data_IF_140500262297
#
_entry.id   IF_140500262297
#
_cell.length_a   1.000
_cell.length_b   1.000
_cell.length_c   1.000
_cell.angle_alpha   90.00
_cell.angle_beta   90.00
_cell.angle_gamma   90.00
#
_symmetry.space_group_name_H-M   'P 1'
#
loop_
_entity.id
_entity.type
_entity.pdbx_description
1 polymer ?
#
# COMPACT_ATOMS: atom_id res chain seq x y z
N UNK A 1 -8.77 -5.04 -12.45
CA UNK A 1 -9.26 -3.97 -12.45
C UNK A 1 -10.77 -3.58 -12.77
N UNK A 2 -11.92 -4.86 -12.46
CA UNK A 2 -13.48 -5.00 -12.32
C UNK A 2 -13.75 -4.84 -10.74
N UNK A 3 -12.82 -5.10 -9.65
CA UNK A 3 -13.43 -4.55 -8.49
C UNK A 3 -12.89 -2.83 -8.33
N UNK A 4 -12.13 -2.52 -9.18
CA UNK A 4 -11.85 -0.47 -8.80
C UNK A 4 -13.33 -0.22 -9.17
N UNK A 5 -13.83 -0.34 -10.11
CA UNK A 5 -15.30 0.26 -10.42
C UNK A 5 -16.34 0.30 -9.47
N UNK A 6 -16.30 -0.94 -8.80
CA UNK A 6 -17.28 -0.54 -7.42
C UNK A 6 -16.91 0.65 -6.12
N UNK A 7 -17.68 1.45 -5.61
CA UNK A 7 -17.67 2.25 -4.39
C UNK A 7 -16.68 1.71 -3.62
N UNK A 8 -15.46 2.96 -2.94
CA UNK A 8 -14.78 2.24 -2.14
C UNK A 8 -15.13 2.07 -0.92
N UNK A 9 -16.69 2.81 -0.46
CA UNK A 9 -16.68 2.12 0.70
C UNK A 9 -17.61 1.04 1.11
N UNK A 10 -18.65 0.17 -0.38
CA UNK A 10 -18.85 -0.63 -0.68
C UNK A 10 -17.96 -1.94 -0.44
N UNK A 11 -16.58 -1.68 -1.41
CA UNK A 11 -15.47 -2.87 -0.72
C UNK A 11 -15.24 -3.04 0.48
N UNK A 12 -14.90 -1.87 1.17
CA UNK A 12 -14.50 -1.84 2.91
C UNK A 12 -15.97 -2.36 3.61
N UNK A 13 -16.86 -2.42 3.52
CA UNK A 13 -18.05 -2.97 3.75
C UNK A 13 -17.78 -4.54 3.46
N UNK A 14 -18.13 -4.88 2.41
CA UNK A 14 -17.84 -6.25 1.81
C UNK A 14 -16.66 -6.97 2.60
N UNK A 15 -15.55 -6.53 2.96
CA UNK A 15 -14.28 -6.72 3.38
C UNK A 15 -14.86 -6.90 4.98
N UNK A 16 -15.81 -6.07 5.67
CA UNK A 16 -15.98 -6.17 7.37
C UNK A 16 -16.84 -7.60 7.75
N UNK A 17 -18.07 -7.86 6.40
CA UNK A 17 -18.70 -8.69 6.22
C UNK A 17 -18.08 -9.84 6.00
N UNK A 18 -16.92 -10.25 5.36
CA UNK A 18 -16.09 -11.43 4.75
C UNK A 18 -14.92 -11.95 6.56
N UNK A 19 -14.81 -11.01 6.91
CA UNK A 19 -14.02 -10.98 8.20
C UNK A 19 -14.57 -11.05 9.43
N UNK A 20 -15.76 -10.73 9.49
CA UNK A 20 -16.73 -11.18 10.68
C UNK A 20 -16.90 -12.81 10.93
N UNK A 21 -16.78 -12.48 12.22
CA UNK A 21 -16.62 -13.93 12.69
C UNK A 21 -17.55 -15.27 12.43
N UNK A 22 -18.78 -14.90 12.12
CA UNK A 22 -19.86 -15.64 11.00
C UNK A 22 -19.50 -15.43 9.34
N UNK A 23 -18.62 -14.98 8.97
CA UNK A 23 -18.43 -14.49 7.31
C UNK A 23 -17.67 -15.69 7.12
N UNK A 24 -17.77 -15.59 5.84
CA UNK A 24 -17.27 -16.36 4.93
C UNK A 24 -15.25 -16.83 5.29
N UNK A 25 -14.91 -16.31 5.20
CA UNK A 25 -13.20 -16.07 4.88
C UNK A 25 -13.29 -16.69 6.98
N UNK A 26 -13.53 -16.20 8.02
CA UNK A 26 -13.18 -16.71 9.33
C UNK A 26 -13.74 -17.96 9.29
N UNK A 27 -14.97 -18.46 8.62
CA UNK A 27 -15.38 -19.69 9.08
C UNK A 27 -14.51 -20.84 8.13
N UNK A 28 -14.07 -20.52 6.90
CA UNK A 28 -12.92 -21.14 6.56
C UNK A 28 -11.83 -21.81 6.92
N UNK A 29 -10.92 -20.20 7.59
CA UNK A 29 -9.88 -20.22 8.74
C UNK A 29 -9.87 -21.29 9.72
N UNK A 30 -11.60 -21.03 10.32
CA UNK A 30 -11.74 -22.00 11.40
C UNK A 30 -11.88 -23.58 11.14
N UNK A 31 -12.30 -23.93 9.90
CA UNK A 31 -12.40 -25.17 9.29
C UNK A 31 -11.16 -25.66 9.01
N UNK A 32 -9.98 -24.73 8.47
CA UNK A 32 -9.07 -25.36 8.02
C UNK A 32 -7.42 -25.50 9.27
N UNK A 33 -8.36 -25.29 10.38
CA UNK A 33 -7.57 -25.29 11.95
C UNK A 33 -6.43 -24.18 11.86
N UNK A 34 -6.21 -22.69 10.99
CA UNK A 34 -5.71 -22.29 11.09
C UNK A 34 -5.71 -21.00 12.15
N UNK A 35 -6.77 -20.98 12.37
CA UNK A 35 -7.34 -19.95 13.73
C UNK A 35 -8.45 -20.50 14.65
N UNK A 36 -8.42 -20.26 16.05
CA UNK A 36 -9.42 -20.22 17.01
C UNK A 36 -10.66 -20.44 16.79
N UNK A 37 -11.75 -20.63 17.06
CA UNK A 37 -13.16 -20.15 16.78
C UNK A 37 -13.39 -18.86 18.03
N UNK A 38 -12.20 -17.97 18.83
CA UNK A 38 -12.34 -17.27 20.17
C UNK A 38 -11.90 -16.00 19.59
N UNK A 39 -10.62 -16.73 18.36
CA UNK A 39 -9.94 -15.25 17.54
C UNK A 39 -10.85 -14.45 16.69
N UNK A 40 -10.77 -13.18 16.92
CA UNK A 40 -11.39 -13.02 15.77
C UNK A 40 -10.28 -12.12 14.68
N UNK A 41 -10.69 -12.51 13.18
CA UNK A 41 -10.27 -11.58 11.91
C UNK A 41 -10.42 -10.20 11.87
N UNK A 42 -11.58 -9.69 12.45
CA UNK A 42 -11.59 -8.39 12.47
C UNK A 42 -11.35 -7.87 13.66
N UNK A 43 -11.31 -6.55 13.49
CA UNK A 43 -11.01 -5.69 14.52
C UNK A 43 -9.56 -5.55 14.87
N UNK A 44 -8.68 -5.97 14.03
CA UNK A 44 -7.00 -5.98 14.59
C UNK A 44 -6.31 -5.33 13.52
N UNK A 45 -5.16 -4.96 13.52
CA UNK A 45 -4.28 -4.30 12.44
C UNK A 45 -4.04 -5.11 11.41
N UNK A 46 -4.02 -6.66 11.29
CA UNK A 46 -4.00 -7.41 10.32
C UNK A 46 -4.79 -7.05 9.12
N UNK A 47 -6.52 -7.48 10.05
CA UNK A 47 -7.60 -6.83 9.09
C UNK A 47 -7.49 -5.66 8.25
N UNK A 48 -6.71 -4.40 8.91
CA UNK A 48 -6.59 -3.48 8.33
C UNK A 48 -5.76 -3.24 6.99
N UNK A 49 -4.55 -4.10 7.22
CA UNK A 49 -3.27 -4.66 6.52
C UNK A 49 -4.22 -5.00 5.05
N UNK A 50 -4.90 -6.81 5.19
CA UNK A 50 -5.25 -6.56 4.40
C UNK A 50 -5.95 -6.00 3.55
N UNK A 51 -7.52 -5.05 4.00
CA UNK A 51 -8.15 -4.34 2.98
C UNK A 51 -7.44 -3.15 2.71
N UNK A 52 -6.47 -2.66 3.19
CA UNK A 52 -5.32 -1.81 2.61
C UNK A 52 -4.82 -2.06 1.37
N UNK A 53 -4.07 -3.87 1.61
CA UNK A 53 -3.55 -3.64 0.31
C UNK A 53 -4.32 -4.35 -0.31
N UNK A 54 -5.44 -5.21 -0.70
CA UNK A 54 -6.29 -4.93 -1.64
C UNK A 54 -6.81 -3.88 -2.21
N UNK A 55 -6.90 -2.69 -1.06
CA UNK A 55 -7.61 -1.42 -2.23
C UNK A 55 -6.67 -0.94 -3.09
N UNK A 56 -5.67 -0.59 -2.59
CA UNK A 56 -4.48 0.22 -3.05
C UNK A 56 -3.53 -0.70 -4.09
N UNK A 57 -3.57 -2.11 -3.81
CA UNK A 57 -3.14 -3.39 -5.36
C UNK A 57 -3.10 -2.70 -6.27
N UNK A 58 -4.15 -1.86 -6.98
CA UNK A 58 -4.32 -1.72 -8.57
C UNK A 58 -3.47 -0.33 -8.87
N UNK A 59 -3.09 0.89 -8.17
CA UNK A 59 -2.82 1.83 -7.76
C UNK A 59 -0.85 1.53 -7.74
N UNK A 60 -0.13 0.25 -7.31
CA UNK A 60 0.67 -0.20 -7.14
C UNK A 60 0.94 -1.32 -8.71
N UNK A 61 0.22 -1.84 -9.12
CA UNK A 61 -0.04 -2.85 -10.33
C UNK A 61 0.42 -1.94 -11.67
N UNK A 62 -0.63 -0.70 -12.11
CA UNK A 62 -0.65 0.53 -12.95
C UNK A 62 0.76 0.69 -13.52
N UNK A 63 1.34 1.48 -12.51
CA UNK A 63 3.13 2.33 -12.93
C UNK A 63 3.97 0.88 -13.21
N UNK A 64 3.71 -0.21 -12.09
CA UNK A 64 4.48 -1.16 -12.57
C UNK A 64 4.33 -2.38 -14.19
N UNK A 65 3.31 -2.21 -14.09
CA UNK A 65 3.03 -2.73 -15.20
C UNK A 65 3.29 -2.10 -16.85
N UNK A 66 3.20 -0.83 -16.91
CA UNK A 66 3.69 0.05 -17.17
C UNK A 66 5.32 0.48 -17.59
N UNK A 67 5.77 0.31 -16.34
CA UNK A 67 7.55 0.43 -16.19
C UNK A 67 8.13 -1.20 -17.33
N UNK A 68 7.62 -2.57 -16.72
CA UNK A 68 7.78 -3.73 -17.15
C UNK A 68 7.73 -3.72 -18.55
N UNK A 69 6.34 -2.87 -19.35
CA UNK A 69 6.21 -3.12 -20.72
C UNK A 69 7.29 -2.69 -21.27
N UNK A 70 7.89 -1.50 -21.27
CA UNK A 70 8.99 -0.89 -21.51
C UNK A 70 10.07 -1.39 -21.34
N UNK A 71 10.01 -2.64 -20.32
CA UNK A 71 11.19 -2.69 -20.31
C UNK A 71 11.84 -3.46 -21.66
N UNK A 72 13.59 -3.61 -21.60
CA UNK A 72 14.15 -4.43 -23.20
C UNK A 72 14.46 -6.20 -22.63
N UNK A 73 13.64 -7.03 -23.02
CA UNK A 73 13.46 -8.13 -22.16
C UNK A 73 14.63 -9.07 -22.76
N UNK A 74 15.62 -8.66 -23.81
CA UNK A 74 16.52 -9.28 -24.51
C UNK A 74 18.16 -8.61 -23.60
N UNK A 75 17.61 -7.88 -22.55
CA UNK A 75 18.61 -8.09 -21.70
C UNK A 75 19.34 -9.12 -20.46
N UNK A 76 17.50 -9.54 -20.23
CA UNK A 76 17.45 -10.61 -19.49
C UNK A 76 18.18 -12.13 -20.42
N UNK A 77 17.32 -12.27 -21.89
CA UNK A 77 17.93 -13.39 -22.67
C UNK A 77 19.64 -13.48 -22.37
N UNK A 78 20.11 -12.23 -23.16
CA UNK A 78 21.43 -12.20 -22.82
C UNK A 78 22.22 -12.63 -21.45
N UNK A 79 21.44 -12.56 -20.43
CA UNK A 79 22.12 -12.62 -18.92
C UNK A 79 22.33 -14.06 -18.82
N UNK A 80 21.01 -14.30 -19.05
CA UNK A 80 20.97 -16.09 -19.25
C UNK A 80 21.90 -17.05 -20.12
N UNK A 81 22.24 -16.45 -21.19
CA UNK A 81 23.50 -17.09 -22.20
C UNK A 81 24.99 -16.48 -21.43
N UNK A 82 24.65 -15.91 -20.77
CA UNK A 82 26.04 -15.21 -20.17
C UNK A 82 26.29 -16.36 -18.76
N UNK A 83 25.53 -17.50 -18.51
CA UNK A 83 25.62 -18.40 -17.51
C UNK A 83 24.79 -17.84 -16.39
N UNK A 84 24.08 -16.73 -16.55
CA UNK A 84 23.37 -16.15 -14.90
C UNK A 84 21.95 -17.02 -15.24
N UNK A 85 21.91 -17.02 -13.22
CA UNK A 85 20.55 -17.97 -13.26
C UNK A 85 19.43 -17.16 -13.44
N UNK A 86 18.41 -17.55 -13.84
CA UNK A 86 17.06 -16.68 -13.86
C UNK A 86 16.32 -15.80 -12.74
N UNK A 87 16.63 -16.20 -11.56
CA UNK A 87 16.75 -15.53 -10.39
C UNK A 87 17.12 -14.32 -10.41
N UNK A 88 18.47 -14.45 -10.54
CA UNK A 88 20.05 -13.96 -10.48
C UNK A 88 19.71 -12.27 -11.69
N UNK A 89 19.18 -12.48 -13.11
CA UNK A 89 19.14 -12.08 -14.08
C UNK A 89 17.87 -10.86 -13.50
N UNK A 90 16.74 -11.74 -12.69
CA UNK A 90 15.48 -11.01 -12.81
C UNK A 90 15.69 -9.72 -11.63
N UNK A 91 16.61 -10.12 -10.20
CA UNK A 91 17.09 -9.52 -9.06
C UNK A 91 17.86 -8.25 -9.93
N UNK A 92 19.14 -8.80 -10.55
CA UNK A 92 20.38 -7.51 -10.71
C UNK A 92 19.63 -6.87 -12.12
N UNK A 93 18.92 -7.07 -12.82
CA UNK A 93 19.08 -6.51 -14.23
C UNK A 93 17.21 -5.97 -14.26
N UNK A 94 16.28 -7.39 -14.17
CA UNK A 94 14.74 -6.38 -14.44
C UNK A 94 14.66 -5.77 -13.15
N UNK A 95 14.84 -6.04 -12.32
CA UNK A 95 14.40 -4.73 -10.91
C UNK A 95 15.03 -3.58 -11.16
N UNK A 96 15.78 -3.55 -11.42
CA UNK A 96 17.17 -2.27 -11.39
C UNK A 96 16.45 -1.20 -12.85
N UNK A 97 16.07 -2.20 -13.92
CA UNK A 97 15.08 -1.35 -14.80
C UNK A 97 14.14 -1.03 -14.63
N UNK A 98 13.32 -1.21 -13.80
CA UNK A 98 11.99 -0.94 -13.85
C UNK A 98 11.73 -0.18 -12.62
N UNK A 99 13.02 -0.10 -11.99
CA UNK A 99 13.38 1.36 -10.57
C UNK A 99 12.64 2.70 -10.43
N UNK A 100 11.88 2.78 -11.91
CA UNK A 100 11.26 3.87 -11.95
C UNK A 100 9.92 3.76 -11.95
N UNK A 101 9.51 2.73 -12.15
CA UNK A 101 8.04 2.19 -12.01
C UNK A 101 7.51 1.33 -10.61
N UNK A 102 8.74 1.48 -9.90
CA UNK A 102 8.58 1.00 -8.30
C UNK A 102 8.66 1.73 -7.51
N UNK A 103 9.45 3.04 -7.54
CA UNK A 103 9.23 4.72 -7.05
C UNK A 103 7.84 4.87 -7.19
N UNK A 104 7.39 5.27 -8.31
CA UNK A 104 6.21 5.53 -9.31
C UNK A 104 4.79 5.12 -8.31
N UNK A 105 4.70 3.71 -7.86
CA UNK A 105 4.02 2.79 -7.73
C UNK A 105 4.31 2.68 -5.74
N UNK A 106 5.16 3.22 -5.45
CA UNK A 106 5.40 2.70 -4.21
C UNK A 106 4.68 4.60 -3.67
N UNK A 107 5.08 5.90 -4.28
CA UNK A 107 4.39 6.89 -4.45
C UNK A 107 3.10 6.85 -4.10
N UNK A 108 2.45 6.17 -5.05
CA UNK A 108 1.13 6.00 -5.49
C UNK A 108 -0.20 5.25 -4.41
N UNK A 109 1.09 4.55 -4.02
CA UNK A 109 0.46 3.54 -3.00
C UNK A 109 0.50 4.25 -1.06
N UNK A 110 1.32 5.06 -0.85
CA UNK A 110 2.12 5.46 0.19
C UNK A 110 1.26 6.47 0.65
N UNK A 111 1.18 7.53 -0.84
CA UNK A 111 0.56 8.62 0.03
C UNK A 111 -0.94 8.63 0.65
N UNK A 112 -1.96 8.00 -0.68
CA UNK A 112 -3.45 7.89 0.32
C UNK A 112 -3.24 7.28 1.38
N UNK A 113 -2.52 6.05 1.10
CA UNK A 113 -2.82 4.92 2.55
C UNK A 113 -1.94 5.90 3.46
N UNK A 114 -0.87 6.54 3.85
CA UNK A 114 -0.87 7.30 5.12
C UNK A 114 -2.19 8.29 5.80
N UNK A 115 -2.87 8.76 4.48
CA UNK A 115 -3.93 9.81 4.94
C UNK A 115 -5.32 8.78 5.14
N UNK A 116 -5.48 7.50 5.01
CA UNK A 116 -6.65 6.42 4.99
C UNK A 116 -7.13 6.48 6.53
N UNK A 117 -8.17 6.94 6.98
CA UNK A 117 -9.28 7.14 7.83
C UNK A 117 -9.91 5.79 8.12
N UNK A 118 -10.58 5.22 6.67
CA UNK A 118 -11.87 4.77 6.65
C UNK A 118 -11.79 3.26 6.92
N UNK A 119 -10.48 2.91 6.57
CA UNK A 119 -10.22 1.59 6.33
C UNK A 119 -9.95 1.44 7.87
N UNK A 120 -9.07 1.79 8.79
CA UNK A 120 -8.64 1.36 9.93
C UNK A 120 -10.34 1.82 11.06
N UNK A 121 -10.71 2.81 10.47
CA UNK A 121 -12.45 2.89 11.90
C UNK A 121 -13.60 2.03 11.56
N UNK A 122 -13.33 1.23 10.45
CA UNK A 122 -14.53 0.07 9.38
C UNK A 122 -13.95 -1.15 10.57
N UNK A 123 -12.85 -1.65 10.02
CA UNK A 123 -12.29 -2.80 10.07
C UNK A 123 -11.16 -3.12 10.83
N UNK A 124 -10.50 -1.82 11.16
CA UNK A 124 -9.39 -1.95 12.30
C UNK A 124 -10.30 -1.57 13.80
N UNK A 125 -9.07 -2.50 14.94
CA UNK A 125 -9.31 -2.12 16.07
C UNK A 125 -8.55 -1.10 17.32
N UNK A 126 -8.73 -0.75 18.33
CA UNK A 126 -8.35 0.31 19.25
C UNK A 126 -6.56 0.33 18.91
N UNK A 127 -6.06 -0.70 18.74
CA UNK A 127 -4.72 -0.62 18.36
C UNK A 127 -4.04 -0.24 16.96
N UNK A 128 -5.02 -0.02 16.38
CA UNK A 128 -4.70 -0.09 14.69
C UNK A 128 -4.85 1.57 14.15
N UNK A 129 -5.09 2.31 14.96
CA UNK A 129 -4.86 3.89 15.03
C UNK A 129 -3.93 4.24 13.58
N UNK A 130 -4.19 4.54 12.25
CA UNK A 130 -3.17 5.45 11.94
C UNK A 130 -2.99 6.75 11.99
N UNK A 131 -2.09 7.80 11.22
CA UNK A 131 -2.10 9.43 11.55
C UNK A 131 -3.64 9.75 11.16
N UNK A 132 -3.98 9.25 9.90
CA UNK A 132 -5.34 9.72 9.13
C UNK A 132 -6.12 9.68 9.77
N UNK A 133 -6.37 8.56 10.76
CA UNK A 133 -7.47 8.17 11.77
C UNK A 133 -7.70 9.32 12.65
N UNK A 134 -6.14 9.67 13.47
CA UNK A 134 -6.32 10.37 14.67
C UNK A 134 -6.32 11.75 14.15
N UNK A 135 -5.85 12.00 12.79
CA UNK A 135 -6.50 13.53 12.42
C UNK A 135 -7.99 13.47 12.29
N UNK A 136 -8.54 12.67 11.70
CA UNK A 136 -9.65 12.41 11.77
C UNK A 136 -10.49 12.82 12.72
N UNK A 137 -10.20 12.39 13.92
CA UNK A 137 -10.91 12.26 15.34
C UNK A 137 -10.47 13.51 15.72
N UNK A 138 -9.31 14.40 15.59
CA UNK A 138 -8.90 16.02 16.31
C UNK A 138 -10.04 16.54 15.74
N UNK A 139 -10.02 16.19 13.81
CA UNK A 139 -11.00 17.38 13.52
C UNK A 139 -12.61 17.74 13.39
N UNK A 140 -13.12 16.23 13.92
CA UNK A 140 -14.66 15.68 13.41
C UNK A 140 -15.04 16.10 14.65
N UNK A 141 -15.20 14.88 15.30
CA UNK A 141 -15.50 14.12 17.17
C UNK A 141 -14.74 15.08 17.97
N UNK A 142 -13.69 15.56 17.82
CA UNK A 142 -13.11 16.61 19.08
C UNK A 142 -13.04 17.64 18.64
N UNK A 143 -13.59 18.66 17.04
CA UNK A 143 -13.54 19.72 16.95
C UNK A 143 -12.26 20.79 17.06
N UNK A 144 -11.38 19.94 17.57
CA UNK A 144 -9.71 20.56 17.87
C UNK A 144 -8.95 20.73 16.31
N UNK A 145 -9.38 21.50 15.77
CA UNK A 145 -9.12 22.18 14.62
C UNK A 145 -7.57 22.47 14.62
N UNK A 146 -6.55 23.41 15.23
CA UNK A 146 -5.39 23.64 15.50
C UNK A 146 -4.49 22.58 15.56
N UNK A 147 -5.00 21.76 16.60
CA UNK A 147 -4.13 20.02 16.48
C UNK A 147 -4.39 19.42 15.25
N UNK A 148 -5.29 19.41 14.65
CA UNK A 148 -5.76 18.10 13.51
C UNK A 148 -4.99 19.17 12.37
N UNK A 149 -5.05 20.35 12.51
CA UNK A 149 -4.03 21.15 11.16
C UNK A 149 -2.49 21.03 11.54
N UNK A 150 -1.70 21.18 12.38
CA UNK A 150 -0.19 20.53 13.07
C UNK A 150 -0.41 19.25 12.15
N UNK A 151 -1.39 18.29 12.60
CA UNK A 151 -1.17 16.48 12.75
C UNK A 151 -1.08 16.48 10.93
N UNK A 152 -1.98 16.97 10.32
CA UNK A 152 -1.81 17.34 8.77
C UNK A 152 -0.90 17.93 8.21
N UNK A 153 -0.87 19.18 8.90
CA UNK A 153 0.79 19.90 8.35
C UNK A 153 2.60 18.80 8.42
N UNK A 154 2.03 17.79 9.65
CA UNK A 154 3.44 17.07 9.90
C UNK A 154 3.28 16.02 9.22
N UNK A 155 2.19 15.40 8.60
CA UNK A 155 2.00 14.45 7.77
C UNK A 155 2.15 14.37 6.20
N UNK A 156 1.85 15.97 6.14
CA UNK A 156 2.14 16.45 4.78
C UNK A 156 3.85 16.57 4.14
N UNK A 157 4.61 17.22 5.38
CA UNK A 157 5.86 17.50 5.27
C UNK A 157 6.70 15.93 5.42
N UNK A 158 6.09 15.16 6.33
CA UNK A 158 6.79 13.61 6.13
C UNK A 158 6.55 12.92 4.78
N UNK A 159 5.30 13.10 3.95
CA UNK A 159 5.51 12.56 2.75
C UNK A 159 5.93 13.23 2.04
N UNK A 160 6.20 14.41 1.82
CA UNK A 160 6.41 15.06 0.54
C UNK A 160 7.82 15.45 0.90
N UNK A 161 8.50 15.73 1.77
CA UNK A 161 9.94 16.19 2.36
C UNK A 161 11.40 15.05 1.65
N UNK A 162 10.82 13.37 1.90
CA UNK A 162 11.54 12.96 1.49
C UNK A 162 11.91 12.27 0.22
N UNK A 163 10.69 12.58 -0.58
CA UNK A 163 11.08 12.08 -2.37
C UNK A 163 11.63 13.78 -3.24
N UNK A 164 11.56 14.94 -2.43
CA UNK A 164 11.78 15.94 -2.90
C UNK A 164 13.45 15.96 -2.32
N UNK A 165 13.62 15.50 -1.36
CA UNK A 165 15.03 15.58 -1.35
C UNK A 165 15.92 14.36 -2.02
N UNK A 166 15.27 13.15 -2.32
CA UNK A 166 15.75 12.54 -3.18
C UNK A 166 15.96 12.86 -4.97
N UNK A 167 14.90 13.81 -5.15
CA UNK A 167 14.67 14.14 -6.65
C UNK A 167 16.13 15.00 -6.86
N UNK A 168 16.15 16.06 -5.36
CA UNK A 168 16.89 17.05 -5.34
C UNK A 168 18.64 16.36 -5.39
N UNK A 169 18.79 15.32 -4.82
CA UNK A 169 19.91 14.03 -5.27
C UNK A 169 20.55 13.32 -6.23
N UNK A 170 19.65 13.15 -6.99
CA UNK A 170 19.47 12.32 -8.08
C UNK A 170 19.76 13.69 -9.38
N UNK A 171 18.82 14.64 -9.27
CA UNK A 171 19.08 15.76 -10.23
C UNK A 171 20.29 16.38 -10.20
N UNK A 172 20.85 16.91 -8.97
CA UNK A 172 22.37 16.88 -8.67
C UNK A 172 23.51 16.27 -9.06
N UNK A 173 23.26 14.61 -9.31
CA UNK A 173 23.90 13.91 -9.96
C UNK A 173 24.67 13.28 -11.25
N UNK A 174 23.03 14.29 -11.72
CA UNK A 174 22.88 13.76 -13.55
C UNK A 174 24.18 15.70 -14.26
N UNK A 175 23.91 16.43 -13.12
CA UNK A 175 24.62 17.65 -13.75
C UNK A 175 26.16 17.37 -14.17
N UNK A 176 26.62 16.43 -13.02
CA UNK A 176 28.03 16.49 -12.70
C UNK A 176 28.46 14.93 -13.48
N UNK A 177 28.18 14.45 -15.21
CA UNK A 177 28.93 13.58 -15.95
C UNK A 177 28.31 14.42 -17.30
#
# INVERSE_FOLDING_TARGET
ILPFWTSFLVRVFAWKTLLHPEGLISKLFITLGFIQPTEQLLYNSGAVLVVMIYTYLPFAILPLYAAAEKFDFSLIEAALDLGSTPLRAFIQIFVPGIKAGIYSATLMVLIPALGSYVVPDIVGGTDSEMVGSKIYQRAIPDRNLPHASALSALLFLGVLVPPFIAWCFIRRRNINI
#
